data_IF_075678235223
#
_entry.id   IF_075678235223
#
_cell.length_a   1.000
_cell.length_b   1.000
_cell.length_c   1.000
_cell.angle_alpha   90.00
_cell.angle_beta   90.00
_cell.angle_gamma   90.00
#
_symmetry.space_group_name_H-M   'P 1'
#
loop_
_entity.id
_entity.type
_entity.pdbx_description
1 polymer ?
#
# COMPACT_ATOMS: atom_id res chain seq x y z
N UNK A 1 16.01 -18.68 -1.02
CA UNK A 1 14.89 -17.90 -0.16
C UNK A 1 14.52 -16.82 -0.67
N UNK A 2 12.81 -16.43 -1.62
CA UNK A 2 12.44 -15.79 -2.58
C UNK A 2 12.64 -14.14 -2.26
N UNK A 3 12.35 -13.28 -1.07
CA UNK A 3 12.73 -11.99 -0.45
C UNK A 3 13.98 -11.72 -0.78
N UNK A 4 15.14 -12.59 -1.09
CA UNK A 4 16.89 -12.49 -0.80
C UNK A 4 16.38 -12.34 0.92
N UNK A 5 17.32 -11.26 1.01
CA UNK A 5 18.27 -10.97 2.85
C UNK A 5 17.43 -9.36 3.26
N UNK A 6 15.97 -9.64 2.60
CA UNK A 6 15.66 -7.89 3.38
C UNK A 6 14.85 -8.81 4.97
N UNK A 7 14.82 -8.18 5.92
CA UNK A 7 14.12 -8.04 6.86
C UNK A 7 12.22 -9.15 6.82
N UNK A 8 12.36 -10.32 7.13
CA UNK A 8 11.40 -10.59 6.98
C UNK A 8 9.99 -10.11 7.96
N UNK A 9 8.55 -9.96 6.90
CA UNK A 9 7.43 -9.24 7.65
C UNK A 9 7.33 -10.10 8.68
N UNK A 10 7.03 -9.32 10.44
CA UNK A 10 7.23 -9.82 11.56
C UNK A 10 8.27 -10.14 12.16
N UNK A 11 9.39 -10.06 11.45
CA UNK A 11 10.52 -9.99 12.43
C UNK A 11 11.27 -8.78 13.55
N UNK A 12 10.34 -7.73 13.37
CA UNK A 12 10.25 -6.82 14.17
C UNK A 12 9.09 -6.32 14.61
N UNK A 13 9.09 -6.27 15.57
CA UNK A 13 7.81 -5.62 16.29
C UNK A 13 7.12 -4.04 16.30
N UNK A 14 6.06 -3.87 16.11
CA UNK A 14 5.12 -2.49 16.31
C UNK A 14 4.13 -2.63 15.41
N UNK A 15 3.14 -1.29 15.64
CA UNK A 15 1.59 -1.47 14.83
C UNK A 15 2.20 -1.52 13.38
N UNK A 16 1.19 -2.49 12.92
CA UNK A 16 1.05 -2.76 11.62
C UNK A 16 1.05 -1.58 10.71
N UNK A 17 2.58 -1.23 9.27
CA UNK A 17 1.96 -0.66 8.37
C UNK A 17 1.19 -0.96 7.33
N UNK A 18 0.07 0.16 6.74
CA UNK A 18 -0.79 0.22 6.20
C UNK A 18 -0.36 0.92 4.56
N UNK A 19 0.26 0.50 3.40
CA UNK A 19 0.78 1.39 2.14
C UNK A 19 -0.04 1.18 1.57
N UNK A 20 -0.10 2.33 0.63
CA UNK A 20 -1.68 2.72 -0.01
C UNK A 20 -0.65 3.63 -1.15
N UNK A 21 -1.62 2.68 -2.17
CA UNK A 21 -1.14 3.37 -3.42
C UNK A 21 -2.45 4.58 -3.57
N UNK A 22 -1.98 5.18 -5.13
CA UNK A 22 -3.37 6.08 -5.09
C UNK A 22 -4.22 6.10 -6.39
N UNK A 23 -3.45 5.63 -7.83
CA UNK A 23 -4.14 5.42 -8.38
C UNK A 23 -4.32 4.10 -9.27
N UNK A 24 -5.64 3.43 -9.46
CA UNK A 24 -6.39 2.53 -9.54
C UNK A 24 -6.92 2.13 -7.94
N UNK A 25 -6.27 2.34 -6.74
CA UNK A 25 -6.56 2.16 -5.52
C UNK A 25 -7.70 3.68 -5.15
N UNK A 26 -7.33 4.52 -4.38
CA UNK A 26 -7.89 5.77 -3.90
C UNK A 26 -9.15 6.18 -4.79
N UNK A 27 -8.14 6.34 -6.13
CA UNK A 27 -8.47 7.13 -7.41
C UNK A 27 -8.71 5.85 -8.48
N UNK A 28 -9.97 5.45 -8.76
CA UNK A 28 -10.33 4.38 -9.16
C UNK A 28 -10.56 5.24 -11.05
N UNK A 29 -9.98 4.06 -12.05
CA UNK A 29 -10.39 4.39 -13.51
C UNK A 29 -11.43 4.67 -13.92
N UNK A 30 -12.75 4.19 -12.93
CA UNK A 30 -14.28 4.22 -13.68
C UNK A 30 -14.98 3.96 -12.37
N UNK A 31 -14.65 4.96 -11.56
CA UNK A 31 -15.75 5.01 -9.90
C UNK A 31 -17.09 4.73 -10.49
N UNK A 32 -17.57 4.43 -9.67
CA UNK A 32 -19.22 4.29 -9.44
C UNK A 32 -19.47 6.13 -8.99
N UNK A 33 -20.78 6.10 -8.14
CA UNK A 33 -20.98 7.27 -7.21
C UNK A 33 -20.27 7.36 -6.21
N UNK A 34 -19.93 8.71 -5.93
CA UNK A 34 -19.31 8.77 -4.44
C UNK A 34 -18.28 9.46 -4.65
N UNK A 35 -17.29 9.34 -5.91
CA UNK A 35 -16.32 10.03 -5.91
C UNK A 35 -16.35 11.10 -6.53
N UNK A 36 -15.13 12.58 -6.46
CA UNK A 36 -15.32 13.99 -6.72
C UNK A 36 -13.81 13.68 -7.57
N UNK A 37 -13.90 14.43 -8.53
CA UNK A 37 -13.13 14.61 -9.36
C UNK A 37 -12.44 15.99 -9.49
N UNK A 38 -10.98 15.80 -9.12
CA UNK A 38 -10.17 16.98 -9.03
C UNK A 38 -8.76 16.87 -10.38
N UNK A 39 -9.25 17.98 -10.77
CA UNK A 39 -7.68 18.71 -11.48
C UNK A 39 -6.29 18.82 -11.06
N UNK A 40 -5.26 18.11 -11.48
CA UNK A 40 -4.04 17.96 -10.58
C UNK A 40 -2.87 18.42 -11.38
N UNK A 41 -2.61 19.84 -12.29
CA UNK A 41 -1.91 19.77 -13.42
C UNK A 41 -2.92 19.30 -15.09
N UNK A 42 -2.35 18.30 -15.19
CA UNK A 42 -3.12 17.43 -16.83
C UNK A 42 -3.49 16.31 -16.43
N UNK A 43 -3.28 16.18 -14.48
CA UNK A 43 -3.73 14.66 -14.53
C UNK A 43 -5.56 15.01 -13.58
N UNK A 44 -6.05 14.20 -13.98
CA UNK A 44 -7.63 14.10 -13.06
C UNK A 44 -7.39 13.03 -12.21
N UNK A 45 -7.86 13.39 -11.00
CA UNK A 45 -7.88 12.03 -9.73
C UNK A 45 -9.18 12.18 -9.45
N UNK A 46 -9.79 11.14 -8.84
CA UNK A 46 -11.21 10.93 -8.53
C UNK A 46 -11.41 10.27 -6.98
N UNK A 47 -11.75 11.53 -6.11
CA UNK A 47 -11.09 11.08 -4.58
C UNK A 47 -13.01 11.16 -3.79
N UNK A 48 -12.92 9.92 -3.26
CA UNK A 48 -14.07 9.61 -2.15
C UNK A 48 -13.75 9.88 -0.86
N UNK A 49 -14.82 11.67 -0.32
CA UNK A 49 -14.89 11.72 0.73
C UNK A 49 -15.03 10.64 2.39
N UNK A 50 -15.60 9.10 1.81
CA UNK A 50 -15.92 8.11 2.69
C UNK A 50 -14.48 7.47 2.68
N UNK A 51 -13.28 7.20 1.60
CA UNK A 51 -12.07 7.23 1.79
C UNK A 51 -11.82 7.42 2.93
N UNK A 52 -11.60 8.69 3.08
CA UNK A 52 -10.73 9.61 3.92
C UNK A 52 -11.10 8.90 5.67
N UNK A 53 -12.66 9.03 5.81
CA UNK A 53 -13.07 8.56 7.31
C UNK A 53 -12.95 6.79 7.54
N UNK A 54 -13.26 6.05 6.19
CA UNK A 54 -12.07 4.98 6.58
C UNK A 54 -10.58 5.04 6.45
N UNK A 55 -10.00 5.57 6.04
CA UNK A 55 -8.42 5.50 6.38
C UNK A 55 -8.34 6.33 7.96
N UNK A 56 -8.78 7.13 8.06
CA UNK A 56 -8.74 7.98 9.74
C UNK A 56 -9.10 7.15 10.80
N UNK A 57 -9.71 6.10 10.32
CA UNK A 57 -10.32 4.81 11.06
C UNK A 57 -9.24 3.85 11.37
N UNK A 58 -8.99 3.51 10.33
CA UNK A 58 -7.80 2.32 10.00
C UNK A 58 -6.30 3.38 10.85
N UNK A 59 -6.09 4.43 10.38
CA UNK A 59 -4.64 4.89 11.10
C UNK A 59 -4.71 4.80 12.83
N UNK A 60 -5.98 4.12 13.81
CA UNK A 60 -5.84 4.35 14.71
C UNK A 60 -5.35 2.72 14.94
N UNK A 61 -5.23 1.95 14.13
CA UNK A 61 -4.61 0.28 14.44
C UNK A 61 -3.09 0.15 13.21
N UNK A 62 -3.25 1.28 12.51
CA UNK A 62 -2.02 1.31 11.40
C UNK A 62 -1.41 2.31 11.51
N UNK A 63 -0.17 2.53 11.27
CA UNK A 63 0.86 3.48 10.45
C UNK A 63 0.82 3.60 9.20
N UNK A 64 0.21 4.51 8.90
CA UNK A 64 -0.67 4.98 6.98
C UNK A 64 1.36 5.33 6.04
N UNK A 65 1.18 4.95 5.19
CA UNK A 65 2.49 5.22 4.14
C UNK A 65 1.55 4.90 3.13
N UNK A 66 2.29 6.51 2.08
CA UNK A 66 2.16 6.48 0.96
C UNK A 66 3.31 5.18 0.04
N UNK A 67 2.19 4.59 -0.67
CA UNK A 67 3.21 3.75 -1.50
C UNK A 67 2.80 3.84 -3.07
N UNK A 68 3.09 5.05 -3.56
CA UNK A 68 2.67 5.49 -4.92
C UNK A 68 3.20 6.10 -4.91
N UNK A 69 3.27 6.46 -7.03
CA UNK A 69 4.82 7.41 -7.48
C UNK A 69 4.04 8.30 -7.63
N UNK A 70 3.33 8.52 -6.84
CA UNK A 70 2.86 10.19 -6.28
C UNK A 70 4.40 10.57 -5.01
N UNK A 71 4.94 10.09 -4.38
CA UNK A 71 5.77 10.12 -3.36
C UNK A 71 5.27 11.12 -2.68
N UNK A 72 6.18 11.95 -2.15
CA UNK A 72 5.61 13.27 -1.17
C UNK A 72 4.61 14.03 -1.94
N UNK A 73 4.41 14.15 -3.54
CA UNK A 73 3.36 15.01 -3.86
C UNK A 73 1.78 14.36 -3.40
N UNK A 74 2.10 13.28 -2.97
CA UNK A 74 0.47 12.72 -2.48
C UNK A 74 -0.09 13.57 -1.12
N UNK A 75 1.10 14.08 -0.29
CA UNK A 75 0.91 14.17 0.85
C UNK A 75 0.63 16.45 0.29
N UNK A 76 0.41 16.82 -0.73
CA UNK A 76 0.50 18.16 -1.07
C UNK A 76 -0.91 18.20 -2.31
N UNK A 77 -1.60 16.65 -2.85
CA UNK A 77 -2.78 16.81 -3.56
C UNK A 77 -3.28 15.65 -3.39
N UNK A 78 -2.94 14.68 -2.59
CA UNK A 78 -4.21 13.23 -2.27
C UNK A 78 -4.87 13.56 -1.01
N UNK A 79 -3.83 13.91 0.35
CA UNK A 79 -3.65 13.73 1.30
C UNK A 79 -5.06 15.10 2.04
N UNK A 80 -4.80 16.15 1.26
CA UNK A 80 -5.58 17.44 2.16
C UNK A 80 -7.22 16.77 1.27
N UNK A 81 -7.81 16.16 0.10
CA UNK A 81 -8.60 15.93 -0.50
C UNK A 81 -9.64 14.96 0.52
N UNK A 82 -8.22 13.65 0.87
CA UNK A 82 -8.87 13.09 1.85
C UNK A 82 -9.06 13.29 3.41
N UNK A 83 -9.00 14.62 3.92
CA UNK A 83 -8.72 15.03 5.01
C UNK A 83 -7.50 14.09 6.26
N UNK A 84 -6.49 13.69 5.42
CA UNK A 84 -5.67 13.01 6.17
C UNK A 84 -4.71 14.12 6.72
N UNK A 85 -3.54 13.95 7.62
CA UNK A 85 -2.59 14.38 8.05
C UNK A 85 -1.04 14.28 7.02
N UNK A 86 0.01 14.56 6.70
CA UNK A 86 1.00 14.78 6.28
C UNK A 86 1.33 12.93 6.21
N UNK A 87 1.58 12.01 5.69
CA UNK A 87 2.20 10.69 5.79
C UNK A 87 3.50 10.45 5.55
N UNK A 88 4.20 9.70 5.95
CA UNK A 88 5.37 9.03 5.08
C UNK A 88 5.03 8.38 3.81
N UNK A 89 6.53 8.56 3.32
CA UNK A 89 6.00 8.01 1.36
C UNK A 89 7.14 6.61 1.29
N UNK A 90 7.38 5.89 0.51
CA UNK A 90 8.12 5.05 0.23
C UNK A 90 8.66 5.48 -0.74
N UNK A 91 10.19 6.17 -1.11
CA UNK A 91 10.98 6.53 -2.00
C UNK A 91 11.05 4.70 -3.10
N UNK A 92 10.31 5.47 -4.67
CA UNK A 92 10.43 4.69 -5.91
C UNK A 92 11.34 5.10 -6.35
N UNK A 93 11.31 6.68 -6.81
CA UNK A 93 12.32 7.07 -7.56
C UNK A 93 13.53 6.91 -7.40
N UNK A 94 13.97 7.26 -6.04
CA UNK A 94 15.46 7.49 -5.85
C UNK A 94 15.51 5.88 -5.56
N UNK A 95 14.88 4.98 -5.44
CA UNK A 95 15.27 3.66 -5.03
C UNK A 95 16.53 3.21 -5.98
N UNK A 96 17.34 2.88 -5.45
CA UNK A 96 18.45 1.57 -5.99
C UNK A 96 18.47 0.22 -5.63
N UNK A 97 18.40 -0.57 -6.25
CA UNK A 97 18.52 -1.92 -6.14
C UNK A 97 19.66 -2.22 -5.59
N UNK A 98 19.61 -2.99 -4.30
CA UNK A 98 20.27 -3.65 -3.42
C UNK A 98 21.07 -5.16 -3.46
N UNK A 99 22.07 -5.45 -2.92
CA UNK A 99 22.13 -7.18 -2.68
C UNK A 99 21.09 -7.16 -1.59
N UNK A 100 20.62 -8.41 -2.13
CA UNK A 100 19.64 -9.08 -0.68
C UNK A 100 18.08 -8.71 -1.12
N UNK A 101 17.58 -8.65 -2.03
CA UNK A 101 16.34 -7.67 -2.56
C UNK A 101 16.03 -8.78 -3.21
N UNK A 102 14.60 -8.82 -3.21
CA UNK A 102 13.38 -10.35 -3.99
C UNK A 102 14.25 -10.42 -5.12
N UNK A 103 14.20 -11.79 -5.31
CA UNK A 103 14.50 -11.90 -6.87
C UNK A 103 13.63 -12.36 -7.71
N UNK A 104 13.47 -11.14 -9.12
CA UNK A 104 12.40 -10.58 -9.72
C UNK A 104 12.72 -11.35 -10.82
N UNK A 105 12.10 -12.01 -12.00
CA UNK A 105 12.25 -11.89 -13.72
C UNK A 105 12.19 -10.83 -13.98
N UNK A 106 13.55 -10.56 -14.50
CA UNK A 106 14.09 -8.92 -15.24
C UNK A 106 12.48 -8.45 -16.39
N UNK A 107 11.72 -9.66 -16.93
CA UNK A 107 10.34 -9.42 -17.77
C UNK A 107 9.24 -8.65 -17.29
N UNK A 108 9.25 -8.80 -15.63
CA UNK A 108 8.32 -8.06 -14.36
C UNK A 108 8.87 -7.41 -13.91
N UNK A 109 10.05 -6.29 -13.73
CA UNK A 109 10.49 -5.56 -13.21
C UNK A 109 9.88 -4.64 -13.07
N UNK A 110 9.05 -3.82 -14.40
CA UNK A 110 8.03 -2.69 -14.55
C UNK A 110 6.64 -2.80 -13.66
N UNK A 111 6.53 -3.80 -13.40
CA UNK A 111 5.47 -4.18 -12.54
C UNK A 111 5.48 -4.77 -11.00
N UNK A 112 6.82 -4.60 -10.84
CA UNK A 112 7.29 -4.74 -9.25
C UNK A 112 7.91 -4.18 -8.49
N UNK A 113 8.72 -2.67 -9.25
CA UNK A 113 9.75 -2.18 -8.55
C UNK A 113 8.96 -1.82 -7.66
N UNK A 114 7.88 -1.28 -7.13
CA UNK A 114 7.43 -1.12 -5.70
C UNK A 114 7.84 -2.06 -4.17
N UNK A 115 8.71 -3.60 -4.97
CA UNK A 115 8.03 -4.36 -4.27
C UNK A 115 9.27 -4.12 -3.37
N UNK A 116 10.58 -4.47 -3.58
CA UNK A 116 11.89 -3.96 -2.77
C UNK A 116 12.07 -3.37 -2.06
N UNK A 117 11.65 -1.81 -2.48
CA UNK A 117 11.17 -0.54 -1.38
C UNK A 117 10.42 -0.68 -0.67
N UNK A 118 8.90 -1.13 -0.55
CA UNK A 118 8.19 -1.73 0.20
C UNK A 118 8.71 -2.51 1.65
N UNK A 119 9.36 -3.82 0.97
CA UNK A 119 10.06 -4.62 2.02
C UNK A 119 11.31 -4.09 2.59
N UNK A 120 11.91 -3.12 2.18
CA UNK A 120 13.08 -1.83 2.87
C UNK A 120 12.51 -0.92 4.01
N UNK A 121 11.43 -0.45 3.39
CA UNK A 121 10.58 -0.02 4.21
C UNK A 121 10.38 -0.13 5.05
N UNK A 122 9.45 -1.20 5.42
CA UNK A 122 9.04 -1.77 6.40
C UNK A 122 9.97 -2.32 6.91
N UNK A 123 11.35 -2.76 6.94
CA UNK A 123 11.88 -3.52 7.86
C UNK A 123 11.78 -4.46 8.82
N UNK A 124 10.85 -4.82 8.42
CA UNK A 124 10.68 -6.53 8.84
C UNK A 124 9.37 -6.08 10.06
N UNK A 125 8.66 -4.55 10.19
CA UNK A 125 7.39 -5.11 10.58
C UNK A 125 6.23 -5.54 9.84
N UNK A 126 4.86 -6.02 10.61
CA UNK A 126 3.88 -6.26 9.76
C UNK A 126 3.74 -5.23 9.24
N UNK A 127 3.08 -5.66 8.00
CA UNK A 127 2.04 -4.77 6.85
C UNK A 127 1.15 -5.18 6.23
N UNK A 128 0.02 -4.06 5.67
CA UNK A 128 -0.51 -4.74 4.68
C UNK A 128 -0.50 -3.38 2.99
N UNK A 129 -0.58 -4.17 2.42
CA UNK A 129 -0.25 -3.23 1.24
C UNK A 129 -1.50 -3.04 0.36
N UNK A 130 -2.23 -2.06 -0.13
CA UNK A 130 -3.12 -1.70 -0.94
C UNK A 130 -2.78 -1.26 -2.22
N UNK A 131 -3.04 -2.36 -3.33
CA UNK A 131 -2.46 -1.63 -4.71
C UNK A 131 -2.96 -2.43 -6.08
N UNK A 132 -2.99 -1.65 -7.11
CA UNK A 132 -4.01 -2.58 -8.32
C UNK A 132 -3.14 -3.74 -8.98
N UNK A 133 -1.81 -3.33 -8.86
CA UNK A 133 -0.49 -3.76 -9.38
C UNK A 133 0.40 -4.85 -8.58
N UNK A 134 -0.72 -5.92 -8.38
CA UNK A 134 0.26 -7.26 -7.43
C UNK A 134 -0.10 -8.85 -8.20
N UNK A 135 0.74 -8.50 -9.28
CA UNK A 135 1.29 -9.74 -10.30
C UNK A 135 1.51 -10.93 -9.55
N UNK A 136 1.35 -12.00 -9.89
CA UNK A 136 1.53 -13.44 -9.35
C UNK A 136 3.08 -13.64 -8.80
N UNK A 137 3.73 -13.19 -9.09
CA UNK A 137 5.83 -13.30 -8.21
C UNK A 137 5.53 -13.08 -7.08
N UNK A 138 5.47 -11.19 -7.25
CA UNK A 138 4.84 -10.40 -5.49
C UNK A 138 3.93 -11.45 -4.38
N UNK A 139 2.81 -12.25 -5.26
CA UNK A 139 1.87 -12.67 -4.44
C UNK A 139 2.54 -14.31 -3.81
N UNK A 140 3.43 -15.06 -4.88
CA UNK A 140 4.13 -16.29 -4.59
C UNK A 140 4.95 -15.79 -3.40
N UNK A 141 5.61 -14.67 -3.79
CA UNK A 141 6.44 -14.53 -2.73
C UNK A 141 6.26 -13.85 -0.92
N UNK A 142 5.29 -13.29 -1.29
CA UNK A 142 4.19 -13.09 0.27
C UNK A 142 3.63 -14.41 0.84
N UNK A 143 3.34 -15.30 0.10
CA UNK A 143 2.43 -16.07 0.87
C UNK A 143 3.37 -17.01 1.94
N UNK A 144 4.31 -17.21 2.24
CA UNK A 144 4.80 -17.74 3.13
C UNK A 144 5.02 -16.92 4.58
N UNK A 145 4.62 -15.24 4.22
CA UNK A 145 4.79 -14.66 4.90
C UNK A 145 3.18 -14.14 5.42
N UNK A 146 2.35 -14.73 5.05
CA UNK A 146 0.75 -14.05 5.03
C UNK A 146 0.33 -13.75 6.76
N UNK A 147 1.09 -14.61 7.07
CA UNK A 147 0.35 -13.99 8.63
C UNK A 147 0.89 -12.59 9.18
N UNK A 148 2.15 -12.38 8.55
CA UNK A 148 2.72 -10.27 9.02
C UNK A 148 2.65 -9.83 8.29
N UNK A 149 2.31 -10.36 6.77
CA UNK A 149 2.12 -9.43 5.27
C UNK A 149 0.52 -9.81 4.87
N UNK A 150 -0.27 -8.92 4.40
CA UNK A 150 -1.44 -9.05 3.84
C UNK A 150 -1.27 -8.02 2.61
N UNK A 151 -1.39 -8.58 1.42
CA UNK A 151 -1.98 -8.19 0.32
C UNK A 151 -3.02 -8.12 -0.07
N UNK A 152 -3.59 -6.72 -0.56
CA UNK A 152 -4.89 -6.25 -0.35
C UNK A 152 -4.74 -5.75 -2.26
N UNK A 153 -5.47 -7.07 -2.96
CA UNK A 153 -5.12 -6.34 -4.39
C UNK A 153 -7.00 -5.79 -4.49
N UNK A 154 -6.58 -4.84 -5.34
CA UNK A 154 -7.60 -3.80 -5.35
C UNK A 154 -8.11 -3.61 -7.14
N UNK A 155 -9.31 -3.84 -7.26
CA UNK A 155 -9.79 -3.46 -8.62
C UNK A 155 -9.22 -2.10 -9.14
N UNK A 156 -8.53 -1.82 -10.03
CA UNK A 156 -8.47 -0.65 -10.08
C UNK A 156 -10.21 0.14 -11.07
N UNK A 157 -10.79 -0.28 -11.67
CA UNK A 157 -12.47 -0.07 -11.98
C UNK A 157 -13.10 0.41 -10.75
N UNK A 158 -12.98 -0.08 -9.90
CA UNK A 158 -13.76 0.16 -8.33
C UNK A 158 -13.25 0.96 -7.50
N UNK A 159 -11.89 0.88 -6.93
CA UNK A 159 -10.70 1.64 -6.04
C UNK A 159 -11.23 0.48 -4.74
N UNK A 160 -10.77 1.22 -3.42
CA UNK A 160 -10.73 0.37 -2.32
C UNK A 160 -11.87 0.23 -1.80
N UNK A 161 -12.50 -0.62 -1.67
CA UNK A 161 -13.98 -1.10 -1.30
C UNK A 161 -13.95 -1.48 0.42
N UNK A 162 -15.30 -1.05 1.18
CA UNK A 162 -15.56 -1.05 2.62
C UNK A 162 -15.26 -2.43 3.16
N UNK A 163 -15.68 -3.65 2.25
CA UNK A 163 -15.08 -4.95 2.20
C UNK A 163 -13.82 -5.01 2.76
N UNK A 164 -13.10 -4.28 2.10
CA UNK A 164 -11.50 -4.67 2.35
C UNK A 164 -11.00 -3.88 3.68
N UNK A 165 -11.62 -2.98 3.61
CA UNK A 165 -11.73 -2.26 4.53
C UNK A 165 -11.61 -2.88 6.14
N UNK A 166 -13.11 -3.24 6.29
CA UNK A 166 -13.24 -4.77 7.43
C UNK A 166 -12.44 -5.51 7.24
N UNK A 167 -11.43 -6.02 5.76
CA UNK A 167 -10.48 -7.11 5.99
C UNK A 167 -9.27 -6.91 7.30
N UNK A 168 -9.13 -5.23 6.72
CA UNK A 168 -8.24 -4.93 7.20
C UNK A 168 -8.11 -4.18 9.38
N UNK A 169 -9.76 -4.19 9.60
CA UNK A 169 -9.85 -4.26 10.46
C UNK A 169 -9.11 -5.76 11.35
N UNK A 170 -10.25 -6.72 10.81
CA UNK A 170 -10.38 -8.32 11.04
C UNK A 170 -8.42 -8.45 11.12
N UNK A 171 -7.54 -8.01 10.21
CA UNK A 171 -6.13 -8.98 10.57
C UNK A 171 -5.20 -7.93 11.37
N UNK A 172 -5.81 -6.63 11.19
CA UNK A 172 -4.69 -6.24 12.76
C UNK A 172 -5.12 -6.48 13.52
N UNK A 173 -6.78 -6.31 14.20
CA UNK A 173 -7.24 -7.36 15.47
C UNK A 173 -6.52 -8.39 15.49
N UNK A 174 -6.22 -9.58 14.86
CA UNK A 174 -5.38 -10.68 15.15
C UNK A 174 -3.85 -11.21 15.01
N UNK A 175 -3.48 -9.55 14.46
CA UNK A 175 -2.17 -9.15 14.83
C UNK A 175 -2.14 -9.07 16.63
N UNK A 176 -2.89 -8.37 16.67
CA UNK A 176 -2.84 -7.72 18.40
C UNK A 176 -3.22 -8.99 19.27
N UNK A 177 -4.16 -9.69 19.29
CA UNK A 177 -4.16 -11.09 20.12
C UNK A 177 -3.04 -12.47 20.04
N UNK A 178 -1.82 -11.58 19.23
CA UNK A 178 -0.91 -12.78 19.21
C UNK A 178 0.57 -12.20 19.69
N UNK A 179 0.66 -10.30 20.16
CA UNK A 179 1.28 -10.12 20.68
C UNK A 179 1.47 -10.29 22.06
#
# INVERSE_FOLDING_TARGET
MWLGDVPRPGTRDGRPLLYLDVDGVLSPDTPSEGFTEHAIGRLTVRISAEHGIWLRNLSTSYDLVWATTWEEHANEHIGPLLGLPPLPHVDFFDYTPRRGDPRIPVMQLPYTRKWAPILRHANGRPFAWADDVLPLTIRRQAFPHRRHLRLLPVNPARGLTFDQVRALHRWAARLECRG
#
